data_IF_952072107411
#
_entry.id   IF_952072107411
#
_cell.length_a   1.000
_cell.length_b   1.000
_cell.length_c   1.000
_cell.angle_alpha   90.00
_cell.angle_beta   90.00
_cell.angle_gamma   90.00
#
_symmetry.space_group_name_H-M   'P 1'
#
loop_
_entity.id
_entity.type
_entity.pdbx_description
1 polymer ?
2 non-polymer ?
3 water ?
#
# COMPACT_ATOMS: atom_id res chain seq x y z
N UNK A 24 -29.25 30.86 26.84
CA UNK A 24 -29.72 29.53 26.48
C UNK A 24 -28.53 28.76 25.83
N UNK A 25 -28.19 27.60 26.37
CA UNK A 25 -27.08 26.81 25.79
C UNK A 25 -27.27 26.59 24.29
N UNK A 26 -28.45 26.12 23.85
CA UNK A 26 -28.65 25.87 22.42
C UNK A 26 -28.28 27.09 21.62
N UNK A 27 -28.90 28.21 21.95
CA UNK A 27 -28.75 29.37 21.13
C UNK A 27 -27.29 29.84 21.15
N UNK A 28 -26.67 29.85 22.33
CA UNK A 28 -25.37 30.47 22.49
C UNK A 28 -24.31 29.66 21.75
N UNK A 29 -24.28 28.36 22.01
CA UNK A 29 -23.18 27.59 21.41
C UNK A 29 -23.39 27.39 19.91
N UNK A 30 -24.66 27.34 19.46
CA UNK A 30 -24.88 27.30 18.02
C UNK A 30 -24.50 28.61 17.36
N UNK A 31 -24.76 29.76 18.03
CA UNK A 31 -24.32 31.00 17.44
C UNK A 31 -22.81 31.05 17.33
N UNK A 32 -22.10 30.58 18.36
CA UNK A 32 -20.65 30.47 18.23
C UNK A 32 -20.27 29.54 17.08
N UNK A 33 -20.96 28.42 16.95
CA UNK A 33 -20.65 27.42 15.91
C UNK A 33 -20.75 28.02 14.51
N UNK A 34 -21.77 28.83 14.27
CA UNK A 34 -21.95 29.44 12.97
C UNK A 34 -21.29 30.79 12.83
N UNK A 35 -20.57 31.27 13.84
CA UNK A 35 -19.83 32.51 13.63
C UNK A 35 -20.74 33.71 13.67
N UNK A 36 -21.85 33.59 14.37
CA UNK A 36 -22.88 34.66 14.32
C UNK A 36 -22.60 35.71 15.40
N UNK A 37 -21.65 36.59 15.10
CA UNK A 37 -21.25 37.62 16.06
C UNK A 37 -22.44 38.51 16.41
N UNK A 38 -23.27 38.83 15.44
CA UNK A 38 -24.40 39.74 15.73
C UNK A 38 -25.33 39.14 16.79
N UNK A 39 -25.60 37.84 16.68
CA UNK A 39 -26.43 37.18 17.69
C UNK A 39 -25.73 37.13 19.03
N UNK A 40 -24.43 36.78 19.05
CA UNK A 40 -23.69 36.83 20.31
C UNK A 40 -23.78 38.21 20.97
N UNK A 41 -23.69 39.28 20.18
CA UNK A 41 -23.77 40.63 20.74
C UNK A 41 -25.14 40.84 21.35
N UNK A 42 -26.21 40.45 20.64
CA UNK A 42 -27.51 40.62 21.25
C UNK A 42 -27.61 39.85 22.54
N UNK A 43 -27.08 38.62 22.58
CA UNK A 43 -27.14 37.84 23.81
C UNK A 43 -26.37 38.52 24.94
N UNK A 44 -25.15 38.97 24.64
CA UNK A 44 -24.33 39.55 25.72
C UNK A 44 -24.98 40.84 26.25
N UNK A 45 -25.50 41.67 25.35
CA UNK A 45 -26.16 42.94 25.75
C UNK A 45 -27.35 42.67 26.63
N UNK A 46 -28.04 41.55 26.42
CA UNK A 46 -29.21 41.21 27.19
C UNK A 46 -28.83 40.52 28.48
N UNK A 47 -27.54 40.53 28.82
CA UNK A 47 -26.95 39.97 30.04
C UNK A 47 -26.87 38.43 30.04
N UNK A 48 -26.89 37.76 28.89
CA UNK A 48 -26.65 36.32 28.90
C UNK A 48 -25.28 36.00 29.50
N UNK A 49 -25.21 34.92 30.26
CA UNK A 49 -23.92 34.41 30.73
C UNK A 49 -23.19 33.76 29.54
N UNK A 50 -22.17 34.42 29.06
CA UNK A 50 -21.45 33.96 27.86
C UNK A 50 -20.51 32.84 28.17
N UNK A 51 -20.42 32.43 29.44
CA UNK A 51 -19.56 31.34 29.83
C UNK A 51 -20.35 30.08 30.21
N UNK A 52 -21.64 30.00 29.92
CA UNK A 52 -22.32 28.80 30.35
C UNK A 52 -21.81 27.60 29.53
N UNK A 53 -22.02 26.41 30.07
CA UNK A 53 -21.44 25.18 29.49
C UNK A 53 -22.51 24.20 29.11
N UNK A 54 -22.21 23.34 28.13
CA UNK A 54 -23.12 22.26 27.79
C UNK A 54 -22.72 21.01 28.60
N UNK A 55 -23.42 19.90 28.32
CA UNK A 55 -23.22 18.56 28.89
C UNK A 55 -21.82 18.01 28.65
N UNK A 56 -21.06 18.60 27.74
CA UNK A 56 -19.66 18.20 27.52
C UNK A 56 -18.72 19.18 28.15
N UNK A 57 -19.26 20.10 28.98
CA UNK A 57 -18.48 21.16 29.59
C UNK A 57 -17.87 22.07 28.55
N UNK A 58 -18.53 22.19 27.40
CA UNK A 58 -18.03 23.05 26.35
C UNK A 58 -18.58 24.45 26.51
N UNK A 59 -17.79 25.44 26.08
CA UNK A 59 -18.18 26.88 26.09
C UNK A 59 -18.32 27.37 24.66
N UNK A 60 -18.92 28.57 24.52
CA UNK A 60 -18.95 29.24 23.23
C UNK A 60 -17.54 29.47 22.70
N UNK A 61 -16.59 29.80 23.59
CA UNK A 61 -15.22 29.99 23.16
C UNK A 61 -14.61 28.68 22.66
N UNK A 62 -14.92 27.54 23.30
CA UNK A 62 -14.36 26.26 22.75
C UNK A 62 -14.83 26.07 21.32
N UNK A 63 -16.13 26.29 21.11
CA UNK A 63 -16.74 25.96 19.83
C UNK A 63 -16.25 26.92 18.77
N UNK A 64 -16.21 28.22 19.11
CA UNK A 64 -15.69 29.22 18.19
C UNK A 64 -14.26 28.88 17.80
N UNK A 65 -13.44 28.51 18.80
CA UNK A 65 -12.03 28.25 18.51
C UNK A 65 -11.88 26.98 17.70
N UNK A 66 -12.73 25.99 17.92
CA UNK A 66 -12.64 24.76 17.10
C UNK A 66 -13.01 25.02 15.66
N UNK A 67 -13.89 25.99 15.40
CA UNK A 67 -14.25 26.37 14.04
C UNK A 67 -13.35 27.44 13.47
N UNK A 68 -12.41 27.97 14.25
CA UNK A 68 -11.56 29.03 13.75
C UNK A 68 -12.24 30.35 13.49
N UNK A 69 -13.27 30.70 14.28
CA UNK A 69 -13.98 31.95 14.07
C UNK A 69 -13.28 33.08 14.81
N UNK A 70 -12.32 33.73 14.12
CA UNK A 70 -11.49 34.77 14.72
C UNK A 70 -12.36 35.86 15.36
N UNK A 71 -13.33 36.38 14.63
CA UNK A 71 -14.05 37.54 15.16
C UNK A 71 -14.88 37.15 16.37
N UNK A 72 -15.44 35.95 16.35
CA UNK A 72 -16.17 35.48 17.52
C UNK A 72 -15.22 35.31 18.71
N UNK A 73 -14.06 34.69 18.50
CA UNK A 73 -13.15 34.49 19.60
C UNK A 73 -12.72 35.83 20.19
N UNK A 74 -12.39 36.81 19.34
CA UNK A 74 -11.99 38.11 19.84
C UNK A 74 -13.13 38.80 20.61
N UNK A 75 -14.35 38.66 20.12
CA UNK A 75 -15.49 39.31 20.81
C UNK A 75 -15.69 38.73 22.21
N UNK A 76 -15.69 37.40 22.31
CA UNK A 76 -15.86 36.75 23.60
C UNK A 76 -14.73 37.13 24.56
N UNK A 77 -13.48 37.10 24.10
CA UNK A 77 -12.36 37.43 24.98
C UNK A 77 -12.32 38.91 25.38
N UNK A 78 -12.51 39.81 24.42
CA UNK A 78 -12.22 41.22 24.65
C UNK A 78 -13.44 41.98 25.16
N UNK A 79 -14.60 41.72 24.57
CA UNK A 79 -15.78 42.48 24.95
C UNK A 79 -16.49 41.79 26.09
N UNK A 80 -16.58 40.45 26.06
CA UNK A 80 -17.31 39.74 27.09
C UNK A 80 -16.46 39.32 28.24
N UNK A 81 -15.11 39.37 28.10
CA UNK A 81 -14.18 39.01 29.17
C UNK A 81 -14.34 37.58 29.64
N UNK A 82 -14.61 36.64 28.73
CA UNK A 82 -14.83 35.27 29.19
C UNK A 82 -13.48 34.67 29.64
N UNK A 83 -13.58 33.67 30.46
CA UNK A 83 -12.42 32.88 30.81
C UNK A 83 -11.76 32.38 29.53
N UNK A 84 -10.45 32.65 29.29
CA UNK A 84 -9.79 32.17 28.07
C UNK A 84 -9.43 30.72 28.10
N UNK A 85 -9.40 30.06 29.27
CA UNK A 85 -8.89 28.68 29.34
C UNK A 85 -9.85 27.71 30.02
N UNK A 86 -11.13 27.72 29.66
CA UNK A 86 -12.03 26.72 30.23
C UNK A 86 -11.61 25.34 29.74
N UNK A 87 -11.92 24.32 30.53
CA UNK A 87 -11.55 22.95 30.22
C UNK A 87 -12.81 22.15 29.93
N UNK A 88 -12.86 21.49 28.79
CA UNK A 88 -14.06 20.72 28.45
C UNK A 88 -13.95 19.31 29.06
N UNK A 89 -14.88 18.39 28.71
CA UNK A 89 -14.86 17.09 29.40
C UNK A 89 -13.61 16.28 29.09
N UNK A 90 -12.87 16.65 28.06
CA UNK A 90 -11.61 15.94 27.77
C UNK A 90 -10.42 16.72 28.25
N UNK A 91 -10.66 17.74 29.07
CA UNK A 91 -9.66 18.66 29.59
C UNK A 91 -8.95 19.47 28.54
N UNK A 92 -9.61 19.70 27.42
CA UNK A 92 -9.00 20.56 26.43
C UNK A 92 -9.49 21.99 26.60
N UNK A 93 -8.60 22.95 26.28
CA UNK A 93 -8.91 24.37 26.27
C UNK A 93 -9.22 24.83 24.86
N UNK A 94 -9.86 26.00 24.72
CA UNK A 94 -10.01 26.57 23.37
C UNK A 94 -8.69 26.67 22.62
N UNK A 95 -7.58 26.97 23.30
CA UNK A 95 -6.30 26.99 22.60
C UNK A 95 -5.91 25.61 22.10
N UNK A 96 -6.10 24.57 22.90
CA UNK A 96 -5.84 23.21 22.39
C UNK A 96 -6.66 22.92 21.14
N UNK A 97 -7.92 23.38 21.14
CA UNK A 97 -8.81 23.08 20.02
C UNK A 97 -8.30 23.79 18.78
N UNK A 98 -7.93 25.06 18.91
CA UNK A 98 -7.43 25.82 17.77
C UNK A 98 -6.18 25.14 17.16
N UNK A 99 -5.27 24.71 18.02
CA UNK A 99 -4.07 24.03 17.51
C UNK A 99 -4.43 22.72 16.82
N UNK A 100 -5.33 21.95 17.45
CA UNK A 100 -5.75 20.66 16.92
C UNK A 100 -6.37 20.80 15.54
N UNK A 101 -7.17 21.82 15.34
CA UNK A 101 -7.89 21.98 14.10
C UNK A 101 -7.20 22.93 13.16
N UNK A 102 -5.97 23.34 13.47
CA UNK A 102 -5.26 24.09 12.45
C UNK A 102 -5.57 25.54 12.38
N UNK A 103 -6.23 26.14 13.39
CA UNK A 103 -6.59 27.54 13.30
C UNK A 103 -5.53 28.35 13.99
N UNK A 104 -4.45 28.65 13.23
CA UNK A 104 -3.28 29.18 13.89
C UNK A 104 -3.48 30.63 14.35
N UNK A 105 -4.22 31.42 13.59
CA UNK A 105 -4.52 32.79 14.01
C UNK A 105 -5.27 32.80 15.33
N UNK A 106 -6.31 31.96 15.47
CA UNK A 106 -6.99 31.85 16.76
C UNK A 106 -6.04 31.35 17.83
N UNK A 107 -5.21 30.33 17.52
CA UNK A 107 -4.25 29.89 18.48
C UNK A 107 -3.41 31.05 19.04
N UNK A 108 -2.95 31.96 18.16
CA UNK A 108 -2.03 33.03 18.60
C UNK A 108 -2.77 34.11 19.38
N UNK A 109 -4.02 34.33 19.03
CA UNK A 109 -4.87 35.24 19.82
C UNK A 109 -4.98 34.73 21.25
N UNK A 110 -5.22 33.42 21.43
CA UNK A 110 -5.35 32.90 22.77
C UNK A 110 -4.01 32.87 23.48
N UNK A 111 -2.91 32.70 22.73
CA UNK A 111 -1.55 32.77 23.29
C UNK A 111 -1.31 34.05 24.10
N UNK A 112 -1.81 35.19 23.63
CA UNK A 112 -1.66 36.45 24.37
C UNK A 112 -2.15 36.34 25.81
N UNK A 113 -3.13 35.47 26.07
CA UNK A 113 -3.67 35.31 27.41
C UNK A 113 -2.85 34.24 28.11
N UNK B 24 -35.60 18.98 20.50
CA UNK B 24 -34.56 19.97 20.69
C UNK B 24 -33.27 19.21 20.93
N UNK B 25 -32.25 19.47 20.15
CA UNK B 25 -31.06 18.60 20.27
C UNK B 25 -30.43 18.76 21.65
N UNK B 26 -30.59 19.91 22.23
CA UNK B 26 -29.96 20.15 23.50
C UNK B 26 -30.77 19.51 24.63
N UNK B 27 -32.11 19.67 24.64
CA UNK B 27 -32.93 18.83 25.52
C UNK B 27 -32.63 17.35 25.42
N UNK B 28 -32.54 16.83 24.19
CA UNK B 28 -32.19 15.42 24.00
C UNK B 28 -30.86 15.09 24.67
N UNK B 29 -29.83 15.89 24.39
CA UNK B 29 -28.50 15.52 24.88
C UNK B 29 -28.38 15.76 26.40
N UNK B 30 -29.10 16.73 26.94
CA UNK B 30 -29.11 16.88 28.40
C UNK B 30 -29.83 15.72 29.06
N UNK B 31 -30.93 15.21 28.47
CA UNK B 31 -31.54 14.02 29.03
C UNK B 31 -30.56 12.84 29.00
N UNK B 32 -29.77 12.73 27.95
CA UNK B 32 -28.85 11.61 27.91
C UNK B 32 -27.76 11.81 28.95
N UNK B 33 -27.38 13.10 29.15
CA UNK B 33 -26.34 13.45 30.14
C UNK B 33 -26.77 13.08 31.55
N UNK B 34 -28.02 13.38 31.92
CA UNK B 34 -28.47 13.09 33.28
C UNK B 34 -29.04 11.70 33.44
N UNK B 35 -29.04 10.87 32.41
CA UNK B 35 -29.52 9.50 32.51
C UNK B 35 -31.04 9.41 32.57
N UNK B 36 -31.73 10.39 31.99
CA UNK B 36 -33.20 10.51 32.14
C UNK B 36 -33.92 9.69 31.06
N UNK B 37 -33.99 8.39 31.31
CA UNK B 37 -34.59 7.47 30.35
C UNK B 37 -36.06 7.77 30.14
N UNK B 38 -36.75 8.20 31.19
CA UNK B 38 -38.17 8.51 31.02
C UNK B 38 -38.36 9.66 30.04
N UNK B 39 -37.53 10.68 30.15
CA UNK B 39 -37.61 11.77 29.17
C UNK B 39 -37.26 11.30 27.75
N UNK B 40 -36.19 10.51 27.59
CA UNK B 40 -35.83 9.99 26.26
C UNK B 40 -37.00 9.17 25.64
N UNK B 41 -37.68 8.39 26.46
CA UNK B 41 -38.85 7.64 26.00
C UNK B 41 -39.95 8.57 25.48
N UNK B 42 -40.27 9.60 26.27
CA UNK B 42 -41.26 10.58 25.83
C UNK B 42 -40.84 11.21 24.51
N UNK B 43 -39.56 11.59 24.39
CA UNK B 43 -39.09 12.16 23.14
C UNK B 43 -39.25 11.17 22.00
N UNK B 44 -38.80 9.93 22.19
CA UNK B 44 -38.81 8.98 21.08
C UNK B 44 -40.25 8.69 20.66
N UNK B 45 -41.12 8.49 21.64
CA UNK B 45 -42.56 8.23 21.38
C UNK B 45 -43.20 9.36 20.58
N UNK B 46 -42.77 10.60 20.77
CA UNK B 46 -43.30 11.73 20.03
C UNK B 46 -42.58 11.95 18.71
N UNK B 47 -41.76 11.00 18.29
CA UNK B 47 -41.13 10.93 16.99
C UNK B 47 -39.91 11.88 16.88
N UNK B 48 -39.31 12.23 18.00
CA UNK B 48 -38.03 12.96 17.94
C UNK B 48 -36.95 12.10 17.29
N UNK B 49 -36.09 12.75 16.49
CA UNK B 49 -34.98 12.09 15.85
C UNK B 49 -33.91 11.88 16.92
N UNK B 50 -33.72 10.66 17.34
CA UNK B 50 -32.85 10.38 18.46
C UNK B 50 -31.39 10.37 18.03
N UNK B 51 -31.13 10.53 16.74
CA UNK B 51 -29.78 10.56 16.19
C UNK B 51 -29.31 11.97 15.89
N UNK B 52 -30.04 12.96 16.32
CA UNK B 52 -29.77 14.37 16.11
C UNK B 52 -28.39 14.71 16.68
N UNK B 53 -27.64 15.58 15.99
CA UNK B 53 -26.29 16.00 16.43
C UNK B 53 -26.21 17.45 16.87
N UNK B 54 -25.32 17.73 17.82
CA UNK B 54 -25.07 19.12 18.17
C UNK B 54 -23.92 19.70 17.34
N UNK B 55 -23.50 20.92 17.68
CA UNK B 55 -22.45 21.68 17.01
C UNK B 55 -21.08 21.00 17.09
N UNK B 56 -20.91 20.01 17.96
CA UNK B 56 -19.67 19.20 18.02
C UNK B 56 -19.86 17.84 17.38
N UNK B 57 -20.95 17.69 16.60
CA UNK B 57 -21.30 16.41 16.02
C UNK B 57 -21.53 15.32 17.07
N UNK B 58 -21.98 15.68 18.25
CA UNK B 58 -22.21 14.72 19.33
C UNK B 58 -23.62 14.23 19.25
N UNK B 59 -23.83 12.97 19.62
CA UNK B 59 -25.17 12.36 19.72
C UNK B 59 -25.51 12.10 21.19
N UNK B 60 -26.81 11.85 21.43
CA UNK B 60 -27.22 11.33 22.74
C UNK B 60 -26.45 10.08 23.14
N UNK B 61 -26.21 9.17 22.19
CA UNK B 61 -25.46 7.95 22.49
C UNK B 61 -24.01 8.27 22.92
N UNK B 62 -23.37 9.28 22.32
CA UNK B 62 -22.01 9.65 22.78
C UNK B 62 -22.05 10.09 24.25
N UNK B 63 -22.97 10.99 24.53
CA UNK B 63 -23.01 11.59 25.86
C UNK B 63 -23.38 10.55 26.90
N UNK B 64 -24.39 9.74 26.61
CA UNK B 64 -24.73 8.67 27.54
C UNK B 64 -23.56 7.71 27.75
N UNK B 65 -22.85 7.39 26.69
CA UNK B 65 -21.73 6.45 26.83
C UNK B 65 -20.63 7.06 27.66
N UNK B 66 -20.34 8.35 27.43
CA UNK B 66 -19.30 9.03 28.22
C UNK B 66 -19.65 9.01 29.71
N UNK B 67 -20.92 9.14 30.06
CA UNK B 67 -21.37 9.14 31.46
C UNK B 67 -21.62 7.75 32.01
N UNK B 68 -21.48 6.71 31.20
CA UNK B 68 -21.65 5.35 31.67
C UNK B 68 -23.09 5.01 31.98
N UNK B 69 -24.05 5.68 31.33
CA UNK B 69 -25.45 5.41 31.64
C UNK B 69 -25.90 4.21 30.84
N UNK B 70 -25.76 3.04 31.45
CA UNK B 70 -26.03 1.79 30.75
C UNK B 70 -27.48 1.74 30.24
N UNK B 71 -28.44 2.10 31.08
CA UNK B 71 -29.84 1.92 30.66
C UNK B 71 -30.18 2.86 29.51
N UNK B 72 -29.62 4.06 29.53
CA UNK B 72 -29.79 4.97 28.40
C UNK B 72 -29.19 4.38 27.13
N UNK B 73 -27.95 3.89 27.21
CA UNK B 73 -27.30 3.32 26.03
C UNK B 73 -28.15 2.20 25.42
N UNK B 74 -28.63 1.27 26.23
CA UNK B 74 -29.39 0.14 25.73
C UNK B 74 -30.75 0.60 25.15
N UNK B 75 -31.32 1.65 25.73
CA UNK B 75 -32.60 2.15 25.22
C UNK B 75 -32.40 2.75 23.84
N UNK B 76 -31.34 3.54 23.66
CA UNK B 76 -31.08 4.14 22.35
C UNK B 76 -30.77 3.07 21.32
N UNK B 77 -29.91 2.10 21.67
CA UNK B 77 -29.55 1.09 20.70
C UNK B 77 -30.72 0.17 20.35
N UNK B 78 -31.40 -0.33 21.38
CA UNK B 78 -32.33 -1.45 21.24
C UNK B 78 -33.71 -0.95 20.85
N UNK B 79 -34.20 0.09 21.54
CA UNK B 79 -35.57 0.58 21.25
C UNK B 79 -35.58 1.57 20.10
N UNK B 80 -34.61 2.50 20.06
CA UNK B 80 -34.62 3.58 19.07
C UNK B 80 -33.80 3.21 17.87
N UNK B 81 -33.04 2.12 17.95
CA UNK B 81 -32.24 1.65 16.82
C UNK B 81 -31.25 2.69 16.31
N UNK B 82 -30.64 3.47 17.20
CA UNK B 82 -29.72 4.50 16.70
C UNK B 82 -28.45 3.86 16.12
N UNK B 83 -27.79 4.58 15.25
CA UNK B 83 -26.45 4.18 14.78
C UNK B 83 -25.54 3.96 15.97
N UNK B 84 -24.92 2.77 16.11
CA UNK B 84 -24.05 2.57 17.26
C UNK B 84 -22.67 3.21 17.12
N UNK B 85 -22.25 3.65 15.91
CA UNK B 85 -20.89 4.17 15.72
C UNK B 85 -20.82 5.56 15.09
N UNK B 86 -21.61 6.53 15.56
CA UNK B 86 -21.47 7.88 15.04
C UNK B 86 -20.12 8.45 15.46
N UNK B 87 -19.62 9.37 14.67
CA UNK B 87 -18.31 9.97 14.95
C UNK B 87 -18.48 11.43 15.26
N UNK B 88 -17.91 11.87 16.39
CA UNK B 88 -18.07 13.27 16.74
C UNK B 88 -16.95 14.09 16.10
N UNK B 89 -16.82 15.35 16.52
CA UNK B 89 -15.87 16.31 15.95
C UNK B 89 -14.45 15.79 16.01
N UNK B 90 -14.16 14.95 16.98
CA UNK B 90 -12.80 14.43 17.17
C UNK B 90 -12.65 13.04 16.63
N UNK B 91 -13.63 12.58 15.85
CA UNK B 91 -13.72 11.26 15.29
C UNK B 91 -13.85 10.18 16.33
N UNK B 92 -14.40 10.51 17.47
CA UNK B 92 -14.60 9.49 18.47
C UNK B 92 -16.00 8.91 18.34
N UNK B 93 -16.11 7.61 18.58
CA UNK B 93 -17.39 6.90 18.69
C UNK B 93 -17.83 6.82 20.13
N UNK B 94 -19.11 6.47 20.38
CA UNK B 94 -19.53 6.20 21.76
C UNK B 94 -18.69 5.14 22.44
N UNK B 95 -18.25 4.11 21.70
CA UNK B 95 -17.33 3.15 22.29
C UNK B 95 -16.03 3.82 22.75
N UNK B 96 -15.48 4.73 21.94
CA UNK B 96 -14.27 5.45 22.37
C UNK B 96 -14.51 6.19 23.67
N UNK B 97 -15.71 6.76 23.84
CA UNK B 97 -15.97 7.51 25.05
C UNK B 97 -16.11 6.59 26.24
N UNK B 98 -16.79 5.46 26.05
CA UNK B 98 -16.95 4.47 27.12
C UNK B 98 -15.55 4.08 27.62
N UNK B 99 -14.66 3.83 26.70
CA UNK B 99 -13.30 3.44 27.07
C UNK B 99 -12.59 4.58 27.76
N UNK B 100 -12.69 5.79 27.20
CA UNK B 100 -11.98 6.92 27.78
C UNK B 100 -12.37 7.14 29.23
N UNK B 101 -13.66 7.03 29.53
CA UNK B 101 -14.12 7.23 30.88
C UNK B 101 -14.24 5.95 31.68
N UNK B 102 -13.67 4.86 31.18
CA UNK B 102 -13.53 3.69 32.01
C UNK B 102 -14.79 2.86 32.14
N UNK B 103 -15.78 3.03 31.25
CA UNK B 103 -17.03 2.29 31.44
C UNK B 103 -17.00 0.95 30.71
N UNK B 104 -16.49 -0.07 31.40
CA UNK B 104 -16.38 -1.38 30.78
C UNK B 104 -17.75 -1.93 30.43
N UNK B 105 -18.71 -1.73 31.32
CA UNK B 105 -20.06 -2.22 31.07
C UNK B 105 -20.65 -1.64 29.78
N UNK B 106 -20.47 -0.35 29.56
CA UNK B 106 -20.96 0.25 28.32
C UNK B 106 -20.17 -0.25 27.12
N UNK B 107 -18.84 -0.38 27.28
CA UNK B 107 -18.08 -0.96 26.19
C UNK B 107 -18.66 -2.31 25.77
N UNK B 108 -19.02 -3.16 26.74
CA UNK B 108 -19.46 -4.50 26.38
C UNK B 108 -20.75 -4.44 25.59
N UNK B 109 -21.62 -3.50 25.93
CA UNK B 109 -22.89 -3.37 25.21
C UNK B 109 -22.63 -2.99 23.76
N UNK B 110 -21.79 -1.99 23.55
CA UNK B 110 -21.50 -1.55 22.19
C UNK B 110 -20.73 -2.61 21.42
N UNK B 111 -19.87 -3.38 22.08
CA UNK B 111 -19.10 -4.42 21.37
C UNK B 111 -20.02 -5.37 20.63
N UNK B 112 -21.21 -5.63 21.16
CA UNK B 112 -21.99 -6.61 20.40
C UNK B 112 -22.60 -6.02 19.14
N UNK B 113 -22.42 -4.72 18.88
CA UNK B 113 -22.79 -4.17 17.59
C UNK B 113 -21.57 -4.15 16.68
N UNK C 24 11.78 -8.42 -17.83
CA UNK C 24 11.70 -9.84 -18.10
C UNK C 24 13.06 -10.17 -18.63
N UNK C 25 13.74 -11.14 -18.03
CA UNK C 25 15.14 -11.37 -18.44
C UNK C 25 15.16 -11.83 -19.89
N UNK C 26 14.12 -12.51 -20.30
CA UNK C 26 14.14 -13.03 -21.65
C UNK C 26 13.90 -11.90 -22.64
N UNK C 27 12.88 -11.06 -22.42
CA UNK C 27 12.76 -9.83 -23.20
C UNK C 27 14.06 -9.02 -23.25
N UNK C 28 14.70 -8.85 -22.10
CA UNK C 28 15.99 -8.14 -22.09
C UNK C 28 16.99 -8.82 -23.03
N UNK C 29 17.17 -10.12 -22.86
CA UNK C 29 18.25 -10.77 -23.63
C UNK C 29 17.91 -10.90 -25.11
N UNK C 30 16.63 -11.06 -25.44
CA UNK C 30 16.25 -11.02 -26.84
C UNK C 30 16.48 -9.66 -27.46
N UNK C 31 16.18 -8.55 -26.74
CA UNK C 31 16.58 -7.24 -27.27
C UNK C 31 18.08 -7.16 -27.52
N UNK C 32 18.89 -7.70 -26.61
CA UNK C 32 20.31 -7.62 -26.85
C UNK C 32 20.68 -8.49 -28.06
N UNK C 33 19.98 -9.61 -28.22
CA UNK C 33 20.25 -10.54 -29.32
C UNK C 33 19.99 -9.89 -30.68
N UNK C 34 18.90 -9.13 -30.80
CA UNK C 34 18.58 -8.50 -32.07
C UNK C 34 19.19 -7.13 -32.23
N UNK C 35 19.97 -6.64 -31.27
CA UNK C 35 20.62 -5.34 -31.39
C UNK C 35 19.65 -4.18 -31.19
N UNK C 36 18.58 -4.39 -30.43
CA UNK C 36 17.50 -3.38 -30.32
C UNK C 36 17.82 -2.39 -29.18
N UNK C 37 18.66 -1.42 -29.50
CA UNK C 37 19.12 -0.44 -28.54
C UNK C 37 17.96 0.40 -28.03
N UNK C 38 17.00 0.72 -28.89
CA UNK C 38 15.91 1.55 -28.39
C UNK C 38 15.06 0.80 -27.38
N UNK C 39 14.87 -0.50 -27.54
CA UNK C 39 14.17 -1.27 -26.52
C UNK C 39 14.99 -1.31 -25.24
N UNK C 40 16.29 -1.56 -25.35
CA UNK C 40 17.13 -1.58 -24.14
C UNK C 40 17.06 -0.23 -23.39
N UNK C 41 17.07 0.89 -24.14
CA UNK C 41 16.90 2.21 -23.51
C UNK C 41 15.59 2.31 -22.74
N UNK C 42 14.48 1.90 -23.38
CA UNK C 42 13.19 1.91 -22.69
C UNK C 42 13.24 1.09 -21.43
N UNK C 43 13.80 -0.13 -21.52
CA UNK C 43 13.95 -0.95 -20.33
C UNK C 43 14.77 -0.24 -19.25
N UNK C 44 15.94 0.30 -19.62
CA UNK C 44 16.82 0.87 -18.61
C UNK C 44 16.14 2.09 -17.95
N UNK C 45 15.54 2.93 -18.77
CA UNK C 45 14.81 4.10 -18.25
C UNK C 45 13.70 3.73 -17.27
N UNK C 46 13.03 2.58 -17.44
CA UNK C 46 12.00 2.12 -16.55
C UNK C 46 12.57 1.38 -15.36
N UNK C 47 13.88 1.42 -15.14
CA UNK C 47 14.58 0.92 -13.99
C UNK C 47 14.73 -0.61 -14.06
N UNK C 48 14.64 -1.20 -15.24
CA UNK C 48 14.99 -2.63 -15.36
C UNK C 48 16.42 -2.90 -14.94
N UNK C 49 16.64 -4.02 -14.24
CA UNK C 49 17.99 -4.44 -13.89
C UNK C 49 18.65 -5.00 -15.14
N UNK C 50 19.58 -4.27 -15.71
CA UNK C 50 20.19 -4.64 -16.97
C UNK C 50 21.28 -5.68 -16.76
N UNK C 51 21.58 -6.06 -15.53
CA UNK C 51 22.59 -7.08 -15.30
C UNK C 51 21.99 -8.41 -14.93
N UNK C 52 20.71 -8.58 -15.11
CA UNK C 52 20.13 -9.82 -14.63
C UNK C 52 20.47 -10.97 -15.57
N UNK C 53 20.32 -12.18 -15.06
CA UNK C 53 20.84 -13.41 -15.68
C UNK C 53 19.74 -14.40 -16.00
N UNK C 54 19.96 -15.17 -17.07
CA UNK C 54 19.07 -16.27 -17.37
C UNK C 54 19.57 -17.55 -16.69
N UNK C 55 18.90 -18.66 -16.98
CA UNK C 55 19.16 -20.01 -16.46
C UNK C 55 20.54 -20.53 -16.83
N UNK C 56 21.20 -19.90 -17.79
CA UNK C 56 22.60 -20.24 -18.14
C UNK C 56 23.56 -19.22 -17.57
N UNK C 57 23.08 -18.39 -16.63
CA UNK C 57 23.87 -17.29 -16.10
C UNK C 57 24.33 -16.30 -17.17
N UNK C 58 23.55 -16.13 -18.23
CA UNK C 58 23.93 -15.27 -19.35
C UNK C 58 23.36 -13.90 -19.09
N UNK C 59 24.08 -12.87 -19.48
CA UNK C 59 23.62 -11.48 -19.39
C UNK C 59 23.35 -10.94 -20.79
N UNK C 60 22.65 -9.79 -20.82
CA UNK C 60 22.51 -9.03 -22.06
C UNK C 60 23.88 -8.72 -22.67
N UNK C 61 24.85 -8.33 -21.83
CA UNK C 61 26.17 -8.03 -22.35
C UNK C 61 26.80 -9.28 -23.02
N UNK C 62 26.59 -10.48 -22.47
CA UNK C 62 27.16 -11.68 -23.13
C UNK C 62 26.56 -11.85 -24.53
N UNK C 63 25.25 -11.75 -24.60
CA UNK C 63 24.55 -12.02 -25.85
C UNK C 63 24.87 -10.96 -26.90
N UNK C 64 24.88 -9.68 -26.49
CA UNK C 64 25.28 -8.60 -27.42
C UNK C 64 26.71 -8.83 -27.92
N UNK C 65 27.58 -9.21 -27.03
CA UNK C 65 28.99 -9.37 -27.42
C UNK C 65 29.13 -10.52 -28.38
N UNK C 66 28.43 -11.64 -28.11
CA UNK C 66 28.49 -12.79 -29.01
C UNK C 66 28.01 -12.42 -30.41
N UNK C 67 27.01 -11.54 -30.51
CA UNK C 67 26.48 -11.15 -31.81
C UNK C 67 27.22 -9.99 -32.44
N UNK C 68 28.19 -9.42 -31.74
CA UNK C 68 28.98 -8.33 -32.28
C UNK C 68 28.23 -7.02 -32.35
N UNK C 69 27.21 -6.86 -31.52
CA UNK C 69 26.42 -5.62 -31.58
C UNK C 69 27.15 -4.54 -30.80
N UNK C 70 27.96 -3.76 -31.51
CA UNK C 70 28.82 -2.78 -30.87
C UNK C 70 28.00 -1.71 -30.14
N UNK C 71 26.95 -1.20 -30.75
CA UNK C 71 26.22 -0.09 -30.13
C UNK C 71 25.52 -0.56 -28.86
N UNK C 72 25.03 -1.80 -28.87
CA UNK C 72 24.44 -2.36 -27.66
C UNK C 72 25.50 -2.51 -26.57
N UNK C 73 26.65 -3.08 -26.91
CA UNK C 73 27.69 -3.26 -25.90
C UNK C 73 28.06 -1.93 -25.24
N UNK C 74 28.28 -0.90 -26.03
CA UNK C 74 28.68 0.39 -25.47
C UNK C 74 27.56 1.03 -24.62
N UNK C 75 26.33 0.80 -25.02
CA UNK C 75 25.19 1.34 -24.25
C UNK C 75 25.12 0.68 -22.89
N UNK C 76 25.23 -0.64 -22.85
CA UNK C 76 25.20 -1.33 -21.56
C UNK C 76 26.37 -0.89 -20.70
N UNK C 77 27.57 -0.84 -21.28
CA UNK C 77 28.72 -0.50 -20.46
C UNK C 77 28.70 0.97 -20.02
N UNK C 78 28.45 1.88 -20.95
CA UNK C 78 28.70 3.30 -20.69
C UNK C 78 27.49 3.94 -20.00
N UNK C 79 26.29 3.69 -20.53
CA UNK C 79 25.09 4.33 -19.97
C UNK C 79 24.53 3.53 -18.80
N UNK C 80 24.52 2.18 -18.88
CA UNK C 80 23.90 1.40 -17.81
C UNK C 80 24.91 0.95 -16.79
N UNK C 81 26.21 1.12 -17.07
CA UNK C 81 27.26 0.78 -16.10
C UNK C 81 27.26 -0.69 -15.71
N UNK C 82 26.93 -1.60 -16.62
CA UNK C 82 26.87 -3.02 -16.23
C UNK C 82 28.28 -3.55 -15.96
N UNK C 83 28.36 -4.57 -15.13
CA UNK C 83 29.61 -5.32 -14.93
C UNK C 83 30.15 -5.73 -16.29
N UNK C 84 31.40 -5.38 -16.64
CA UNK C 84 31.95 -5.78 -17.93
C UNK C 84 32.41 -7.23 -17.95
N UNK C 85 32.54 -7.89 -16.79
CA UNK C 85 33.12 -9.25 -16.82
C UNK C 85 32.27 -10.30 -16.13
N UNK C 86 30.95 -10.36 -16.36
CA UNK C 86 30.15 -11.45 -15.77
C UNK C 86 30.56 -12.77 -16.39
N UNK C 87 30.34 -13.85 -15.64
CA UNK C 87 30.75 -15.18 -16.09
C UNK C 87 29.50 -16.01 -16.27
N UNK C 88 29.35 -16.62 -17.44
CA UNK C 88 28.18 -17.45 -17.65
C UNK C 88 28.44 -18.88 -17.14
N UNK C 89 27.56 -19.81 -17.48
CA UNK C 89 27.60 -21.17 -16.95
C UNK C 89 28.90 -21.87 -17.34
N UNK C 90 29.53 -21.42 -18.41
CA UNK C 90 30.76 -22.07 -18.89
C UNK C 90 31.98 -21.29 -18.49
N UNK C 91 31.81 -20.33 -17.58
CA UNK C 91 32.81 -19.40 -17.11
C UNK C 91 33.34 -18.47 -18.19
N UNK C 92 32.55 -18.21 -19.19
CA UNK C 92 32.96 -17.30 -20.22
C UNK C 92 32.48 -15.89 -19.90
N UNK C 93 33.31 -14.91 -20.20
CA UNK C 93 32.95 -13.48 -20.13
C UNK C 93 32.46 -13.00 -21.47
N UNK C 94 31.84 -11.81 -21.53
CA UNK C 94 31.50 -11.25 -22.85
C UNK C 94 32.71 -11.07 -23.73
N UNK C 95 33.87 -10.73 -23.17
CA UNK C 95 35.07 -10.69 -23.98
C UNK C 95 35.36 -12.05 -24.61
N UNK C 96 35.22 -13.15 -23.85
CA UNK C 96 35.45 -14.47 -24.45
C UNK C 96 34.53 -14.71 -25.61
N UNK C 97 33.28 -14.25 -25.49
CA UNK C 97 32.35 -14.45 -26.58
C UNK C 97 32.70 -13.60 -27.79
N UNK C 98 33.10 -12.35 -27.57
CA UNK C 98 33.53 -11.50 -28.68
C UNK C 98 34.65 -12.22 -29.46
N UNK C 99 35.61 -12.76 -28.73
CA UNK C 99 36.71 -13.46 -29.35
C UNK C 99 36.23 -14.73 -30.06
N UNK C 100 35.38 -15.51 -29.39
CA UNK C 100 34.91 -16.75 -29.99
C UNK C 100 34.27 -16.51 -31.34
N UNK C 101 33.47 -15.47 -31.44
CA UNK C 101 32.74 -15.18 -32.66
C UNK C 101 33.46 -14.18 -33.53
N UNK C 102 34.71 -13.88 -33.23
CA UNK C 102 35.49 -13.12 -34.16
C UNK C 102 35.26 -11.63 -34.11
N UNK C 103 34.64 -11.08 -33.05
CA UNK C 103 34.29 -9.65 -33.08
C UNK C 103 35.42 -8.80 -32.49
N UNK C 104 36.39 -8.44 -33.32
CA UNK C 104 37.53 -7.67 -32.83
C UNK C 104 37.08 -6.32 -32.30
N UNK C 105 36.10 -5.72 -32.97
CA UNK C 105 35.61 -4.42 -32.54
C UNK C 105 35.02 -4.48 -31.14
N UNK C 106 34.26 -5.52 -30.85
CA UNK C 106 33.71 -5.63 -29.48
C UNK C 106 34.82 -5.95 -28.49
N UNK C 107 35.78 -6.79 -28.89
CA UNK C 107 36.90 -7.02 -27.99
C UNK C 107 37.57 -5.70 -27.60
N UNK C 108 37.77 -4.80 -28.55
CA UNK C 108 38.52 -3.60 -28.23
C UNK C 108 37.75 -2.75 -27.22
N UNK C 109 36.42 -2.76 -27.33
CA UNK C 109 35.61 -1.98 -26.39
C UNK C 109 35.74 -2.55 -24.99
N UNK C 110 35.61 -3.85 -24.86
CA UNK C 110 35.72 -4.48 -23.55
C UNK C 110 37.13 -4.36 -22.98
N UNK C 111 38.15 -4.47 -23.85
CA UNK C 111 39.51 -4.38 -23.33
C UNK C 111 39.76 -3.07 -22.60
N UNK C 112 39.01 -2.02 -22.94
CA UNK C 112 39.23 -0.77 -22.23
C UNK C 112 38.70 -0.83 -20.79
N UNK C 113 38.00 -1.90 -20.41
CA UNK C 113 37.64 -2.07 -19.00
C UNK C 113 38.60 -3.08 -18.37
N UNK D 24 6.20 -20.43 -24.03
CA UNK D 24 6.98 -19.25 -23.73
C UNK D 24 8.41 -19.72 -23.48
N UNK D 25 9.39 -19.15 -24.18
CA UNK D 25 10.79 -19.45 -23.83
C UNK D 25 11.06 -19.25 -22.34
N UNK D 26 10.67 -18.08 -21.78
CA UNK D 26 10.88 -17.79 -20.34
C UNK D 26 10.32 -18.93 -19.49
N UNK D 27 9.10 -19.33 -19.76
CA UNK D 27 8.51 -20.33 -18.89
C UNK D 27 9.19 -21.70 -19.12
N UNK D 28 9.46 -22.05 -20.39
CA UNK D 28 9.84 -23.42 -20.71
C UNK D 28 11.24 -23.69 -20.24
N UNK D 29 12.15 -22.79 -20.55
CA UNK D 29 13.54 -23.13 -20.22
C UNK D 29 13.80 -22.97 -18.72
N UNK D 30 13.07 -22.05 -18.05
CA UNK D 30 13.23 -21.97 -16.60
C UNK D 30 12.65 -23.20 -15.93
N UNK D 31 11.55 -23.76 -16.46
CA UNK D 31 11.03 -24.96 -15.85
C UNK D 31 12.04 -26.09 -15.99
N UNK D 32 12.68 -26.17 -17.15
CA UNK D 32 13.70 -27.19 -17.31
C UNK D 32 14.84 -26.93 -16.34
N UNK D 33 15.18 -25.66 -16.14
CA UNK D 33 16.32 -25.30 -15.25
C UNK D 33 16.07 -25.76 -13.82
N UNK D 34 14.84 -25.59 -13.34
CA UNK D 34 14.49 -25.94 -11.97
C UNK D 34 13.98 -27.37 -11.82
N UNK D 35 13.93 -28.14 -12.89
CA UNK D 35 13.56 -29.54 -12.74
C UNK D 35 12.06 -29.72 -12.57
N UNK D 36 11.28 -28.77 -13.04
CA UNK D 36 9.84 -28.72 -12.76
C UNK D 36 9.09 -29.55 -13.79
N UNK D 37 9.14 -30.88 -13.60
CA UNK D 37 8.48 -31.79 -14.53
C UNK D 37 6.97 -31.52 -14.60
N UNK D 38 6.34 -31.22 -13.49
CA UNK D 38 4.88 -31.01 -13.53
C UNK D 38 4.52 -29.82 -14.43
N UNK D 39 5.32 -28.74 -14.36
CA UNK D 39 5.09 -27.61 -15.25
C UNK D 39 5.36 -27.97 -16.70
N UNK D 40 6.46 -28.70 -16.98
CA UNK D 40 6.70 -29.15 -18.36
C UNK D 40 5.53 -30.00 -18.89
N UNK D 41 4.95 -30.82 -18.03
CA UNK D 41 3.83 -31.64 -18.45
C UNK D 41 2.63 -30.77 -18.79
N UNK D 42 2.32 -29.80 -17.92
CA UNK D 42 1.25 -28.87 -18.26
C UNK D 42 1.52 -28.18 -19.58
N UNK D 43 2.74 -27.71 -19.81
CA UNK D 43 3.06 -27.07 -21.07
C UNK D 43 2.84 -28.02 -22.25
N UNK D 44 3.42 -29.24 -22.16
CA UNK D 44 3.36 -30.13 -23.32
C UNK D 44 1.90 -30.51 -23.62
N UNK D 45 1.11 -30.71 -22.56
CA UNK D 45 -0.30 -31.12 -22.74
C UNK D 45 -1.10 -30.02 -23.43
N UNK D 46 -0.70 -28.77 -23.23
CA UNK D 46 -1.37 -27.64 -23.83
C UNK D 46 -0.82 -27.34 -25.20
N UNK D 47 -0.02 -28.25 -25.73
CA UNK D 47 0.53 -28.19 -27.08
C UNK D 47 1.69 -27.19 -27.21
N UNK D 48 2.40 -26.86 -26.12
CA UNK D 48 3.59 -26.02 -26.29
C UNK D 48 4.64 -26.73 -27.13
N UNK D 49 5.32 -25.98 -27.96
CA UNK D 49 6.44 -26.53 -28.69
C UNK D 49 7.61 -26.72 -27.72
N UNK D 50 7.91 -27.95 -27.38
CA UNK D 50 8.95 -28.22 -26.37
C UNK D 50 10.35 -28.13 -26.93
N UNK D 51 10.49 -27.80 -28.22
CA UNK D 51 11.80 -27.66 -28.85
C UNK D 51 12.11 -26.19 -29.16
N UNK D 52 11.37 -25.28 -28.59
CA UNK D 52 11.56 -23.84 -28.75
C UNK D 52 13.01 -23.49 -28.33
N UNK D 53 13.64 -22.53 -29.01
CA UNK D 53 15.03 -22.17 -28.67
C UNK D 53 15.14 -20.75 -28.17
N UNK D 54 16.16 -20.46 -27.32
CA UNK D 54 16.40 -19.08 -26.93
C UNK D 54 17.41 -18.45 -27.88
N UNK D 55 17.80 -17.21 -27.53
CA UNK D 55 18.80 -16.40 -28.26
C UNK D 55 20.16 -17.06 -28.30
N UNK D 56 20.41 -18.07 -27.47
CA UNK D 56 21.67 -18.83 -27.53
C UNK D 56 21.47 -20.16 -28.24
N UNK D 57 20.31 -20.32 -28.90
CA UNK D 57 19.95 -21.57 -29.54
C UNK D 57 19.86 -22.71 -28.56
N UNK D 58 19.56 -22.42 -27.32
CA UNK D 58 19.41 -23.44 -26.32
C UNK D 58 17.99 -23.97 -26.29
N UNK D 59 17.86 -25.25 -25.95
CA UNK D 59 16.57 -25.98 -25.80
C UNK D 59 16.38 -26.31 -24.33
N UNK D 60 15.15 -26.68 -23.98
CA UNK D 60 14.87 -27.22 -22.64
C UNK D 60 15.72 -28.45 -22.35
N UNK D 61 15.94 -29.29 -23.36
CA UNK D 61 16.79 -30.46 -23.18
C UNK D 61 18.24 -30.05 -22.87
N UNK D 62 18.77 -28.99 -23.51
CA UNK D 62 20.15 -28.55 -23.16
C UNK D 62 20.22 -28.17 -21.70
N UNK D 63 19.24 -27.40 -21.23
CA UNK D 63 19.31 -26.84 -19.91
C UNK D 63 19.13 -27.92 -18.89
N UNK D 64 18.15 -28.79 -19.11
CA UNK D 64 17.93 -29.93 -18.23
C UNK D 64 19.18 -30.81 -18.12
N UNK D 65 19.81 -31.08 -19.26
CA UNK D 65 20.98 -31.94 -19.25
C UNK D 65 22.14 -31.25 -18.55
N UNK D 66 22.26 -29.94 -18.69
CA UNK D 66 23.39 -29.25 -18.03
C UNK D 66 23.21 -29.24 -16.52
N UNK D 67 21.96 -29.27 -16.05
CA UNK D 67 21.67 -29.36 -14.63
C UNK D 67 21.58 -30.79 -14.12
N UNK D 68 21.67 -31.77 -15.01
CA UNK D 68 21.57 -33.16 -14.60
C UNK D 68 20.20 -33.60 -14.13
N UNK D 69 19.12 -33.04 -14.70
CA UNK D 69 17.78 -33.36 -14.24
C UNK D 69 17.29 -34.58 -15.00
N UNK D 70 17.57 -35.77 -14.44
CA UNK D 70 17.28 -37.02 -15.13
C UNK D 70 15.79 -37.10 -15.53
N UNK D 71 14.89 -36.84 -14.60
CA UNK D 71 13.48 -37.07 -14.91
C UNK D 71 12.98 -36.10 -15.97
N UNK D 72 13.49 -34.86 -15.99
CA UNK D 72 13.14 -33.93 -17.04
C UNK D 72 13.66 -34.43 -18.38
N UNK D 73 14.93 -34.86 -18.43
CA UNK D 73 15.50 -35.30 -19.67
C UNK D 73 14.71 -36.47 -20.25
N UNK D 74 14.37 -37.46 -19.40
CA UNK D 74 13.59 -38.59 -19.89
C UNK D 74 12.19 -38.15 -20.35
N UNK D 75 11.59 -37.22 -19.63
CA UNK D 75 10.24 -36.80 -20.04
C UNK D 75 10.27 -36.16 -21.43
N UNK D 76 11.23 -35.25 -21.65
CA UNK D 76 11.36 -34.59 -22.94
C UNK D 76 11.66 -35.59 -24.03
N UNK D 77 12.60 -36.53 -23.79
CA UNK D 77 12.95 -37.48 -24.82
C UNK D 77 11.83 -38.49 -25.09
N UNK D 78 11.26 -39.09 -24.06
CA UNK D 78 10.35 -40.20 -24.21
C UNK D 78 8.92 -39.75 -24.48
N UNK D 79 8.43 -38.76 -23.71
CA UNK D 79 7.02 -38.37 -23.85
C UNK D 79 6.86 -37.30 -24.90
N UNK D 80 7.77 -36.32 -24.95
CA UNK D 80 7.64 -35.24 -25.91
C UNK D 80 8.32 -35.52 -27.23
N UNK D 81 9.19 -36.53 -27.30
CA UNK D 81 9.88 -36.89 -28.54
C UNK D 81 10.72 -35.75 -29.10
N UNK D 82 11.38 -34.96 -28.23
CA UNK D 82 12.19 -33.86 -28.76
C UNK D 82 13.42 -34.42 -29.47
N UNK D 83 13.96 -33.64 -30.38
CA UNK D 83 15.27 -33.88 -30.96
C UNK D 83 16.27 -34.10 -29.84
N UNK D 84 16.94 -35.27 -29.78
CA UNK D 84 17.92 -35.52 -28.72
C UNK D 84 19.23 -34.82 -28.93
N UNK D 85 19.53 -34.31 -30.14
CA UNK D 85 20.85 -33.73 -30.42
C UNK D 85 20.81 -32.31 -30.97
N UNK D 86 20.04 -31.39 -30.39
CA UNK D 86 20.08 -30.02 -30.88
C UNK D 86 21.43 -29.44 -30.56
N UNK D 87 21.87 -28.48 -31.37
CA UNK D 87 23.16 -27.81 -31.18
C UNK D 87 22.92 -26.37 -30.77
N UNK D 88 23.56 -25.93 -29.69
CA UNK D 88 23.39 -24.55 -29.22
C UNK D 88 24.38 -23.64 -29.96
N UNK D 89 24.47 -22.38 -29.52
CA UNK D 89 25.35 -21.36 -30.13
C UNK D 89 26.80 -21.82 -30.21
N UNK D 90 27.21 -22.73 -29.34
CA UNK D 90 28.61 -23.15 -29.35
C UNK D 90 28.78 -24.50 -29.99
N UNK D 91 27.72 -24.99 -30.64
CA UNK D 91 27.60 -26.30 -31.27
C UNK D 91 27.64 -27.44 -30.31
N UNK D 92 27.29 -27.20 -29.07
CA UNK D 92 27.22 -28.30 -28.17
C UNK D 92 25.83 -28.91 -28.18
N UNK D 93 25.78 -30.24 -27.92
CA UNK D 93 24.53 -30.97 -27.72
C UNK D 93 24.24 -31.16 -26.25
N UNK D 94 23.00 -31.51 -25.90
CA UNK D 94 22.70 -31.89 -24.52
C UNK D 94 23.62 -32.98 -24.01
N UNK D 95 24.02 -33.93 -24.85
CA UNK D 95 24.98 -34.94 -24.37
C UNK D 95 26.34 -34.32 -24.06
N UNK D 96 26.82 -33.40 -24.89
CA UNK D 96 28.08 -32.70 -24.53
C UNK D 96 27.96 -32.01 -23.18
N UNK D 97 26.78 -31.41 -22.93
CA UNK D 97 26.59 -30.68 -21.68
C UNK D 97 26.62 -31.62 -20.52
N UNK D 98 25.96 -32.78 -20.65
CA UNK D 98 25.91 -33.72 -19.55
C UNK D 98 27.33 -34.19 -19.21
N UNK D 99 28.14 -34.45 -20.23
CA UNK D 99 29.52 -34.90 -20.02
C UNK D 99 30.35 -33.79 -19.39
N UNK D 100 30.17 -32.57 -19.88
CA UNK D 100 30.95 -31.45 -19.37
C UNK D 100 30.67 -31.18 -17.89
N UNK D 101 29.41 -31.28 -17.48
CA UNK D 101 29.04 -30.99 -16.10
C UNK D 101 28.96 -32.22 -15.23
N UNK D 102 29.45 -33.36 -15.72
CA UNK D 102 29.57 -34.47 -14.80
C UNK D 102 28.32 -35.25 -14.57
N UNK D 103 27.27 -35.10 -15.40
CA UNK D 103 26.02 -35.81 -15.15
C UNK D 103 26.03 -37.09 -15.95
N UNK D 104 26.68 -38.12 -15.36
CA UNK D 104 26.94 -39.28 -16.19
C UNK D 104 25.67 -40.09 -16.48
N UNK D 105 24.74 -40.13 -15.53
CA UNK D 105 23.47 -40.82 -15.80
C UNK D 105 22.72 -40.17 -16.95
N UNK D 106 22.62 -38.83 -16.97
CA UNK D 106 22.05 -38.16 -18.13
C UNK D 106 22.84 -38.47 -19.39
N UNK D 107 24.19 -38.42 -19.31
CA UNK D 107 24.98 -38.73 -20.47
C UNK D 107 24.58 -40.08 -21.08
N UNK D 108 24.38 -41.08 -20.21
CA UNK D 108 24.12 -42.45 -20.70
C UNK D 108 22.70 -42.57 -21.25
N UNK D 109 21.75 -41.85 -20.66
CA UNK D 109 20.41 -41.80 -21.24
C UNK D 109 20.48 -41.29 -22.66
N UNK D 110 21.24 -40.22 -22.88
CA UNK D 110 21.31 -39.65 -24.21
C UNK D 110 22.09 -40.57 -25.13
N UNK D 111 23.02 -41.36 -24.58
CA UNK D 111 23.78 -42.32 -25.36
C UNK D 111 22.88 -43.31 -26.12
N UNK D 112 21.77 -43.74 -25.50
CA UNK D 112 20.81 -44.63 -26.15
C UNK D 112 20.24 -44.07 -27.46
N UNK D 113 20.32 -42.75 -27.70
CA UNK D 113 19.74 -42.16 -28.91
C UNK D 113 20.79 -42.01 -30.00
N UNK D 114 22.05 -42.24 -29.66
CA UNK D 114 23.26 -42.36 -30.52
C UNK D 114 24.08 -41.07 -30.56
#
# INVERSE_FOLDING_TARGET
MGSSHHHHHHSSGLVPRGSHMVKSVINLLFAAYTGDVSALRRFALSAMDMEQRDYDSRTALHVAAAEGHVEVVKFLLEACKVNPFPKDRWNNTPMDEALHFGHHDVFKILQEYQVQYTPQGDSDNGKENQTVHKNLDGLL
MGSSHHHHHHSSGLVPRGSHMVKSVINLLFAAYTGDVSALRRFALSAMDMEQRDYDSRTALHVAAAEGHVEVVKFLLEACKVNPFPKDRWNNTPMDEALHFGHHDVFKILQEYQVQYTPQGDSDNGKENQTVHKNLDGLL
MGSSHHHHHHSSGLVPRGSHMVKSVINLLFAAYTGDVSALRRFALSAMDMEQRDYDSRTALHVAAAEGHVEVVKFLLEACKVNPFPKDRWNNTPMDEALHFGHHDVFKILQEYQVQYTPQGDSDNGKENQTVHKNLDGLL
MGSSHHHHHHSSGLVPRGSHMVKSVINLLFAAYTGDVSALRRFALSAMDMEQRDYDSRTALHVAAAEGHVEVVKFLLEACKVNPFPKDRWNNTPMDEALHFGHHDVFKILQEYQVQYTPQGDSDNGKENQTVHKNLDGLL
#
